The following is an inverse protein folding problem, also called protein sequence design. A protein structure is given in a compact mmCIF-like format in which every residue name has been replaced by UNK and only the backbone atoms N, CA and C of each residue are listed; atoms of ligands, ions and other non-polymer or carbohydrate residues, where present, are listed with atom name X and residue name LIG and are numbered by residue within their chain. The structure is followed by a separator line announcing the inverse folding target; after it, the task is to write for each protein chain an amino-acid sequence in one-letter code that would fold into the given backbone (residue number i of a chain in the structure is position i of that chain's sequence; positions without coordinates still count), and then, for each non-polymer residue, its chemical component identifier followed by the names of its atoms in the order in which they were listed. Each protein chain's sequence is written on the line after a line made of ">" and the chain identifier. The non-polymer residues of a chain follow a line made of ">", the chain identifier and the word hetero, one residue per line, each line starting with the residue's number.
data_IF_319388551146
#
_entry.id   IF_319388551146
#
_cell.length_a   1.000
_cell.length_b   1.000
_cell.length_c   1.000
_cell.angle_alpha   90.00
_cell.angle_beta   90.00
_cell.angle_gamma   90.00
#
_symmetry.space_group_name_H-M   'P 1'
#
loop_
_entity.id
_entity.type
_entity.pdbx_description
1 polymer ?
#
# COMPACT_ATOMS: atom_id res chain seq x y z
N UNK A 1 19.22 -0.33 16.45
CA UNK A 1 18.31 -1.20 15.62
C UNK A 1 16.90 -1.49 16.39
N UNK A 2 17.25 -2.67 17.29
CA UNK A 2 15.97 -3.46 18.02
C UNK A 2 14.77 -2.28 18.35
N UNK A 3 15.41 -1.12 18.69
CA UNK A 3 13.94 -0.03 19.30
C UNK A 3 13.85 0.49 17.66
N UNK A 4 14.25 0.43 16.87
CA UNK A 4 13.01 1.16 15.51
C UNK A 4 12.72 0.28 15.01
N UNK A 5 12.65 -0.87 15.34
CA UNK A 5 11.97 -2.58 14.79
C UNK A 5 10.75 -2.44 15.66
N UNK A 6 11.12 -2.62 16.81
CA UNK A 6 9.58 -1.91 17.87
C UNK A 6 8.59 -1.15 17.45
N UNK A 7 9.30 -0.06 17.40
CA UNK A 7 8.16 1.86 17.20
C UNK A 7 7.72 1.07 15.60
N UNK A 8 8.20 0.62 14.52
CA UNK A 8 7.40 0.48 12.91
C UNK A 8 6.76 -0.64 13.49
N UNK A 9 6.85 -1.92 14.23
CA UNK A 9 5.54 -2.68 14.53
C UNK A 9 4.86 -2.18 15.21
N UNK A 10 4.80 -1.93 16.10
CA UNK A 10 3.59 -0.80 17.12
C UNK A 10 3.14 0.15 15.55
N UNK A 11 3.44 0.71 15.23
CA UNK A 11 2.80 1.75 14.00
C UNK A 11 1.74 0.81 13.05
N UNK A 12 2.71 -0.12 12.78
CA UNK A 12 1.71 -1.28 11.86
C UNK A 12 0.83 -1.63 11.97
N UNK A 13 0.44 -2.28 13.82
CA UNK A 13 -0.50 -3.23 14.41
C UNK A 13 -1.57 -1.65 14.84
N UNK A 14 -1.07 -0.67 14.94
CA UNK A 14 -2.36 0.48 15.13
C UNK A 14 -3.22 1.04 13.77
N UNK A 15 -2.22 1.15 12.71
CA UNK A 15 -2.90 1.48 11.53
C UNK A 15 -3.61 0.65 10.85
N UNK A 16 -4.96 1.00 10.26
CA UNK A 16 -6.09 -0.01 10.46
C UNK A 16 -6.24 -0.47 9.00
N UNK A 17 -5.52 0.77 8.04
CA UNK A 17 -4.83 -0.22 6.43
C UNK A 17 -3.76 -0.97 6.24
N UNK A 18 -3.05 -0.65 7.32
CA UNK A 18 -1.97 -2.14 7.47
C UNK A 18 -2.78 -3.40 8.10
N UNK A 19 -3.84 -3.37 8.61
CA UNK A 19 -4.53 -4.81 9.29
C UNK A 19 -5.21 -5.03 8.40
N UNK A 20 -6.43 -4.19 7.08
CA UNK A 20 -6.66 -4.80 6.18
C UNK A 20 -5.69 -5.71 5.32
N UNK A 21 -4.68 -4.62 4.97
CA UNK A 21 -3.77 -5.69 3.90
C UNK A 21 -3.55 -6.56 4.51
N UNK A 22 -3.03 -6.86 5.60
CA UNK A 22 -2.34 -8.13 6.36
C UNK A 22 -4.25 -9.42 6.51
N UNK A 23 -4.94 -8.96 6.69
CA UNK A 23 -6.25 -9.84 6.42
C UNK A 23 -5.89 -10.12 4.90
N UNK A 24 -6.56 -9.30 4.09
CA UNK A 24 -6.28 -9.54 2.67
C UNK A 24 -5.08 -10.80 2.22
N UNK A 25 -3.86 -10.39 2.62
CA UNK A 25 -2.39 -11.49 2.65
C UNK A 25 -3.02 -12.75 2.73
N UNK A 26 -3.77 -12.87 4.09
CA UNK A 26 -4.03 -13.94 4.70
C UNK A 26 -4.90 -14.67 3.74
N UNK A 27 -5.90 -13.71 3.52
CA UNK A 27 -7.17 -14.47 2.63
C UNK A 27 -6.86 -14.89 1.34
N UNK A 28 -5.62 -14.38 0.08
CA UNK A 28 -4.93 -14.52 -0.82
C UNK A 28 -4.03 -15.96 -0.23
N UNK A 29 -3.76 -16.26 0.42
CA UNK A 29 -2.54 -17.18 0.81
C UNK A 29 -3.80 -18.53 1.16
N UNK A 30 -5.08 -18.27 2.08
CA UNK A 30 -6.05 -19.37 2.17
C UNK A 30 -6.30 -19.83 0.97
N UNK A 31 -7.18 -18.74 -0.34
CA UNK A 31 -7.34 -19.11 -1.21
C UNK A 31 -6.69 -19.85 -2.22
N UNK A 32 -5.37 -19.88 -2.59
CA UNK A 32 -4.26 -20.41 -3.38
C UNK A 32 -3.52 -21.54 -2.68
N UNK A 33 -3.89 -21.68 -1.10
CA UNK A 33 -3.42 -22.83 -0.27
C UNK A 33 -4.94 -23.73 -0.69
N UNK A 34 -6.20 -23.44 -1.35
CA UNK A 34 -7.58 -24.62 -1.38
C UNK A 34 -7.37 -24.83 -2.98
N UNK A 35 -6.69 -26.08 -3.09
CA UNK A 35 -6.66 -26.78 -4.33
C UNK A 35 -8.04 -27.85 -4.75
N UNK A 36 -9.26 -27.59 -3.67
CA UNK A 36 -10.13 -28.42 -3.74
C UNK A 36 -11.54 -27.22 -4.85
N UNK A 37 -11.45 -27.73 -6.46
CA UNK A 37 -12.67 -26.87 -6.84
C UNK A 37 -13.99 -27.81 -7.06
N UNK A 38 -14.98 -27.22 -7.04
CA UNK A 38 -16.57 -28.20 -7.31
C UNK A 38 -16.74 -28.12 -8.66
N UNK A 39 -16.82 -28.98 -9.50
CA UNK A 39 -17.09 -29.53 -10.27
C UNK A 39 -18.70 -29.58 -10.76
N UNK A 40 -19.49 -29.33 -10.22
CA UNK A 40 -20.78 -28.71 -10.39
C UNK A 40 -20.99 -27.03 -10.20
N UNK A 41 -21.33 -26.66 -11.72
CA UNK A 41 -21.69 -25.62 -12.84
C UNK A 41 -21.98 -24.44 -11.63
N UNK A 42 -23.20 -24.73 -10.92
CA UNK A 42 -23.92 -24.22 -9.25
C UNK A 42 -22.95 -23.50 -8.48
N UNK A 43 -22.52 -24.91 -8.22
CA UNK A 43 -21.69 -24.78 -6.83
C UNK A 43 -20.62 -23.66 -7.47
N UNK A 44 -20.07 -24.16 -8.24
CA UNK A 44 -18.93 -23.32 -8.96
C UNK A 44 -19.00 -21.85 -9.13
N UNK A 45 -20.07 -21.26 -9.36
CA UNK A 45 -20.37 -20.03 -9.93
C UNK A 45 -20.87 -19.50 -8.84
N UNK A 46 -21.66 -19.95 -7.25
CA UNK A 46 -21.45 -19.73 -6.02
C UNK A 46 -20.06 -19.23 -5.35
N UNK A 47 -19.65 -20.24 -5.37
CA UNK A 47 -18.07 -20.33 -5.13
C UNK A 47 -17.13 -18.63 -5.31
N UNK A 48 -17.70 -18.49 -6.39
CA UNK A 48 -16.99 -17.51 -7.58
C UNK A 48 -17.34 -15.89 -7.21
N UNK A 49 -19.34 -16.04 -6.82
CA UNK A 49 -19.64 -14.79 -6.28
C UNK A 49 -19.37 -14.42 -4.86
N UNK A 50 -19.12 -15.39 -4.23
CA UNK A 50 -18.70 -15.30 -2.87
C UNK A 50 -17.21 -14.70 -2.35
N UNK A 51 -16.32 -15.42 -3.43
CA UNK A 51 -14.94 -14.69 -3.63
C UNK A 51 -15.04 -13.45 -4.11
N UNK A 52 -16.02 -12.64 -5.16
CA UNK A 52 -15.89 -10.93 -5.54
C UNK A 52 -16.78 -10.83 -4.77
N UNK A 53 -17.20 -11.30 -3.93
CA UNK A 53 -18.04 -10.60 -3.07
C UNK A 53 -17.22 -10.05 -1.03
N UNK A 54 -16.47 -10.90 -1.29
CA UNK A 54 -15.49 -11.18 -0.45
C UNK A 54 -13.88 -10.12 -0.79
N UNK A 55 -13.44 -10.02 -1.90
CA UNK A 55 -12.96 -9.28 -2.62
C UNK A 55 -13.20 -7.88 -2.59
N UNK A 56 -14.21 -7.30 -2.60
CA UNK A 56 -15.15 -6.27 -2.22
C UNK A 56 -14.90 -5.58 -1.22
N UNK A 57 -14.96 -6.29 0.10
CA UNK A 57 -13.73 -5.49 1.01
C UNK A 57 -12.87 -4.98 1.15
N UNK A 58 -11.83 -5.14 0.30
CA UNK A 58 -10.90 -4.59 -0.06
C UNK A 58 -10.01 -3.82 -1.09
N UNK A 59 -11.46 -3.81 -1.89
CA UNK A 59 -11.22 -2.88 -2.86
C UNK A 59 -10.72 -1.05 -2.19
N UNK A 60 -10.82 -0.44 -1.03
CA UNK A 60 -10.82 0.50 -0.62
C UNK A 60 -9.33 1.02 -0.41
N UNK A 61 -8.47 -0.13 -0.37
CA UNK A 61 -7.34 -0.23 -0.07
C UNK A 61 -6.13 0.23 -1.17
N UNK A 62 -5.41 1.25 -0.86
CA UNK A 62 -4.92 2.37 -1.51
C UNK A 62 -5.61 3.44 -2.17
N UNK A 63 -6.56 3.51 -1.85
CA UNK A 63 -7.60 4.78 -2.10
C UNK A 63 -7.42 6.06 -1.77
N UNK A 64 -7.28 5.96 -0.60
CA UNK A 64 -7.27 6.90 0.26
C UNK A 64 -5.47 7.63 -0.14
N UNK A 65 -5.45 9.47 0.09
CA UNK A 65 -4.44 9.87 0.25
C UNK A 65 -3.87 9.70 1.75
N UNK A 66 -2.90 9.42 1.86
CA UNK A 66 -1.67 9.79 3.07
C UNK A 66 -1.65 11.25 3.40
N UNK A 67 -1.63 11.99 4.25
CA UNK A 67 -0.69 13.01 4.70
C UNK A 67 0.53 13.09 4.27
N UNK A 68 1.32 13.03 2.83
CA UNK A 68 2.83 13.54 2.08
C UNK A 68 2.40 13.69 1.63
N UNK A 69 3.97 14.99 1.38
CA UNK A 69 3.87 15.90 0.70
C UNK A 69 5.49 15.76 -0.33
N UNK A 70 4.87 15.78 -1.60
CA UNK A 70 5.90 15.04 -2.56
C UNK A 70 6.11 16.56 -3.25
N UNK A 71 7.72 16.52 -3.95
CA UNK A 71 7.79 18.10 -4.53
C UNK A 71 9.19 17.16 -5.65
N UNK A 72 8.77 18.02 -6.91
CA UNK A 72 9.99 17.39 -8.00
C UNK A 72 11.38 18.25 -7.23
N UNK A 73 12.43 17.84 -7.99
CA UNK A 73 13.77 18.21 -8.04
C UNK A 73 13.90 19.48 -9.33
N UNK A 74 14.15 20.21 -8.89
CA UNK A 74 14.37 21.77 -9.59
C UNK A 74 15.08 21.45 -10.64
N UNK A 75 16.17 20.50 -10.86
CA UNK A 75 16.97 19.74 -11.73
C UNK A 75 15.68 19.21 -13.18
N UNK A 76 14.77 18.33 -12.49
CA UNK A 76 13.87 17.45 -13.34
C UNK A 76 12.65 18.85 -13.84
N UNK A 77 12.91 19.86 -13.63
CA UNK A 77 11.44 20.60 -13.72
C UNK A 77 11.12 20.97 -15.40
N UNK A 78 12.40 21.03 -16.25
CA UNK A 78 12.67 21.05 -17.36
C UNK A 78 12.10 20.30 -18.46
N UNK A 79 12.48 19.31 -18.10
CA UNK A 79 11.89 17.51 -18.46
C UNK A 79 11.25 17.75 -18.52
N UNK A 80 10.02 17.42 -17.17
CA UNK A 80 8.44 16.99 -16.52
C UNK A 80 7.94 18.10 -17.51
N UNK A 81 8.18 19.89 -17.68
CA UNK A 81 7.58 21.12 -18.16
C UNK A 81 7.20 20.77 -19.49
N UNK A 82 8.41 19.80 -20.49
CA UNK A 82 8.37 19.90 -21.48
C UNK A 82 7.41 19.61 -22.88
N UNK A 83 6.72 18.92 -22.07
CA UNK A 83 5.41 18.43 -22.73
C UNK A 83 4.14 17.22 -21.86
N UNK A 84 2.98 17.85 -22.27
CA UNK A 84 1.34 18.00 -21.21
C UNK A 84 1.41 16.25 -21.36
N UNK A 85 1.94 15.15 -22.17
CA UNK A 85 2.10 13.97 -21.53
C UNK A 85 3.12 13.50 -20.62
N UNK A 86 4.23 14.18 -20.06
CA UNK A 86 4.88 13.94 -19.27
C UNK A 86 4.48 14.68 -17.93
N UNK A 87 3.81 15.78 -17.89
CA UNK A 87 3.05 16.41 -16.57
C UNK A 87 2.36 15.66 -16.17
N UNK A 88 1.00 14.85 -17.03
CA UNK A 88 0.26 14.23 -16.85
C UNK A 88 0.53 12.75 -15.62
N UNK A 89 1.51 12.11 -16.77
CA UNK A 89 2.22 10.87 -16.12
C UNK A 89 3.19 11.40 -14.69
N UNK A 90 3.58 12.40 -14.55
CA UNK A 90 3.80 12.89 -13.44
C UNK A 90 2.80 13.16 -12.26
N UNK A 91 1.65 13.89 -12.25
CA UNK A 91 0.60 14.12 -11.92
C UNK A 91 0.27 12.82 -11.41
N UNK A 92 0.17 12.15 -11.84
CA UNK A 92 -0.64 10.24 -11.62
C UNK A 92 0.36 9.57 -10.51
N UNK A 93 1.95 10.01 -11.45
CA UNK A 93 2.90 9.55 -10.51
C UNK A 93 2.91 9.87 -8.80
N UNK A 94 2.64 11.11 -9.10
CA UNK A 94 2.27 11.50 -7.38
C UNK A 94 0.83 11.08 -6.60
N UNK A 95 -0.38 10.67 -6.80
CA UNK A 95 -1.09 11.11 -6.99
C UNK A 95 -1.12 9.34 -6.02
N UNK A 96 -0.09 8.06 -6.85
CA UNK A 96 -0.01 6.87 -6.23
C UNK A 96 1.30 6.88 -5.08
N UNK A 97 2.44 7.93 -5.17
CA UNK A 97 2.91 8.20 -4.27
C UNK A 97 2.14 8.47 -3.04
N UNK A 98 1.32 9.36 -2.66
CA UNK A 98 0.60 9.66 -1.91
C UNK A 98 -0.10 8.87 -1.28
N UNK A 99 -0.42 7.88 -1.76
CA UNK A 99 -1.66 6.52 -1.31
C UNK A 99 -0.92 5.33 -0.87
N UNK A 100 0.48 5.43 -1.22
CA UNK A 100 1.61 4.47 -0.92
C UNK A 100 1.57 4.09 0.78
N UNK A 101 1.33 3.06 1.05
CA UNK A 101 1.36 3.21 2.56
C UNK A 101 2.52 2.93 3.26
N UNK A 102 3.32 1.87 2.51
CA UNK A 102 4.53 1.84 2.82
C UNK A 102 5.94 2.19 2.25
N UNK A 103 5.84 3.57 1.59
CA UNK A 103 6.43 4.58 1.41
C UNK A 103 6.71 5.64 2.90
N UNK A 104 5.38 5.60 3.19
CA UNK A 104 5.35 6.51 4.64
C UNK A 104 5.32 5.93 5.86
N UNK A 105 5.54 4.69 5.85
CA UNK A 105 6.43 3.98 7.03
C UNK A 105 7.70 3.80 6.73
N UNK A 106 8.24 3.56 5.54
CA UNK A 106 9.76 3.72 5.66
C UNK A 106 10.24 5.57 5.66
N UNK A 107 9.02 5.92 5.45
CA UNK A 107 9.46 7.74 6.18
C UNK A 107 9.85 7.97 7.15
N UNK A 108 8.69 7.06 8.48
CA UNK A 108 8.66 7.16 9.75
C UNK A 108 9.67 6.43 9.90
N UNK A 109 10.29 5.34 9.45
CA UNK A 109 11.56 4.47 9.77
C UNK A 109 12.88 5.56 9.62
N UNK A 110 13.01 6.41 8.95
CA UNK A 110 13.62 6.97 8.30
C UNK A 110 14.17 7.98 9.44
N UNK A 111 12.96 8.82 9.61
CA UNK A 111 12.60 9.88 10.85
C UNK A 111 13.40 9.59 12.38
N UNK A 112 13.07 8.12 12.64
CA UNK A 112 12.87 7.75 13.87
C UNK A 112 14.57 6.86 13.49
N UNK A 113 15.28 6.76 12.50
CA UNK A 113 17.12 6.36 12.40
C UNK A 113 17.76 7.80 12.40
N UNK A 114 17.13 8.99 12.25
CA UNK A 114 17.59 10.56 12.38
C UNK A 114 17.23 10.36 13.61
N UNK A 115 16.25 10.43 14.22
CA UNK A 115 16.41 11.04 15.82
C UNK A 115 17.29 10.26 16.48
N UNK A 116 17.57 8.97 16.49
CA UNK A 116 18.60 8.18 17.16
C UNK A 116 19.93 8.89 16.77
N UNK A 117 19.91 9.18 15.94
CA UNK A 117 21.62 9.94 15.61
C UNK A 117 21.73 11.14 16.15
N UNK A 118 20.73 11.72 16.79
CA UNK A 118 21.08 13.69 17.18
C UNK A 118 21.12 13.15 18.63
N UNK A 119 20.62 11.67 19.13
CA UNK A 119 20.68 11.67 20.26
C UNK A 119 22.41 11.09 20.63
N UNK A 120 23.01 11.12 19.57
CA UNK A 120 24.69 10.77 19.20
C UNK A 120 25.40 11.80 19.55
#
# INVERSE_FOLDING_TARGET
>A
MALIQSKSKARIEQDTTFQKIKEYAKWIKKERDNSIMPLDMERFSHKEEARKEHQKRFDDIGKDSLNMSVYDLTQDAPLINADSVKRDDRNDWYKNICKDIYIKEALEISRDLQAVRKEE
#
